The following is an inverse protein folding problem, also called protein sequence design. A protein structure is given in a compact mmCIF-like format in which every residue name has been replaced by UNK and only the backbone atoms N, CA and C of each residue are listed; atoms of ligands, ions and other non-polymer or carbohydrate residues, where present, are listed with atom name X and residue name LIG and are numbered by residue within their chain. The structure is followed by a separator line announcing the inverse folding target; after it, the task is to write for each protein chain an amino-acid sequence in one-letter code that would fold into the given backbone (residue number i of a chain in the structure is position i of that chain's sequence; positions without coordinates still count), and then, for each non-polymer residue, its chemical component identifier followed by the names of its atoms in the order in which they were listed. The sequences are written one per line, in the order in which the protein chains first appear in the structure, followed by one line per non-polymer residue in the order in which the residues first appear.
data_IF_484574601903
#
_entry.id   IF_484574601903
#
_cell.length_a   1.000
_cell.length_b   1.000
_cell.length_c   1.000
_cell.angle_alpha   90.00
_cell.angle_beta   90.00
_cell.angle_gamma   90.00
#
_symmetry.space_group_name_H-M   'P 1'
#
loop_
_entity.id
_entity.type
_entity.pdbx_description
1 polymer ?
#
# COMPACT_ATOMS: atom_id res chain seq x y z
N UNK A 1 5.84 -19.24 38.96
CA UNK A 1 4.65 -19.76 38.93
C UNK A 1 4.47 -18.89 37.36
N UNK A 2 4.49 -19.72 36.25
CA UNK A 2 3.84 -19.30 34.90
C UNK A 2 2.28 -18.54 34.99
N UNK A 3 2.39 -17.32 34.39
CA UNK A 3 1.56 -17.40 33.38
C UNK A 3 1.48 -16.38 32.03
N UNK A 4 1.79 -16.83 30.53
CA UNK A 4 1.52 -16.41 29.50
C UNK A 4 0.76 -16.30 28.89
N UNK A 5 0.06 -14.66 28.81
CA UNK A 5 -1.22 -15.43 27.60
C UNK A 5 -0.81 -14.63 26.41
N UNK A 6 -0.29 -14.61 25.52
CA UNK A 6 -0.91 -14.86 23.60
C UNK A 6 -1.16 -13.46 23.24
N UNK A 7 -0.05 -13.32 22.68
CA UNK A 7 0.34 -12.27 21.51
C UNK A 7 -0.07 -13.26 20.57
N UNK A 8 -1.39 -13.06 20.09
CA UNK A 8 -1.71 -13.38 18.93
C UNK A 8 -1.71 -12.51 17.63
N UNK A 9 -0.46 -12.67 17.10
CA UNK A 9 -0.05 -12.15 15.40
C UNK A 9 -0.83 -12.91 14.66
N UNK A 10 -2.03 -12.26 13.95
CA UNK A 10 -2.66 -12.99 12.84
C UNK A 10 -1.81 -12.39 11.43
N UNK A 11 -0.70 -14.00 11.93
CA UNK A 11 -0.17 -14.69 10.53
C UNK A 11 -1.58 -15.24 9.63
N UNK A 12 -1.55 -14.36 8.28
CA UNK A 12 -2.54 -15.15 7.01
C UNK A 12 -1.77 -16.17 6.29
N UNK A 13 -1.82 -17.52 6.78
CA UNK A 13 -1.69 -18.59 6.33
C UNK A 13 -2.88 -19.16 5.40
N UNK A 14 -2.13 -18.81 3.88
CA UNK A 14 -2.60 -19.66 3.02
C UNK A 14 -1.63 -20.49 2.25
N UNK A 15 -1.79 -21.77 2.27
CA UNK A 15 -0.82 -23.32 2.00
C UNK A 15 -1.00 -22.77 0.42
N UNK A 16 0.18 -23.37 -0.32
CA UNK A 16 -0.04 -23.87 -1.85
C UNK A 16 0.25 -22.88 -2.91
N UNK A 17 1.65 -22.44 -2.99
CA UNK A 17 2.29 -23.03 -4.55
C UNK A 17 3.67 -22.52 -4.51
N UNK A 18 4.63 -23.63 -4.56
CA UNK A 18 6.19 -23.42 -4.81
C UNK A 18 6.10 -22.39 -5.78
N UNK A 19 6.07 -21.11 -5.87
CA UNK A 19 6.71 -20.24 -6.90
C UNK A 19 8.36 -19.69 -6.43
N UNK A 20 9.17 -20.45 -6.89
CA UNK A 20 10.83 -20.25 -6.56
C UNK A 20 11.36 -18.69 -7.26
N UNK A 21 10.72 -17.81 -6.81
CA UNK A 21 11.59 -16.78 -7.12
C UNK A 21 12.43 -16.63 -6.92
N UNK A 22 13.81 -16.72 -7.14
CA UNK A 22 15.18 -16.25 -6.82
C UNK A 22 15.14 -15.49 -6.66
N UNK A 23 15.17 -14.63 -5.62
CA UNK A 23 15.67 -13.33 -5.26
C UNK A 23 17.14 -13.26 -5.27
N UNK A 24 17.70 -12.81 -6.48
CA UNK A 24 19.56 -13.01 -6.61
C UNK A 24 19.50 -12.13 -5.48
N UNK A 25 20.33 -12.32 -4.38
CA UNK A 25 21.09 -11.39 -3.16
C UNK A 25 22.01 -10.44 -3.70
N UNK A 26 21.42 -9.45 -3.42
CA UNK A 26 22.67 -8.28 -3.94
C UNK A 26 24.25 -8.74 -3.23
N UNK A 27 24.93 -9.40 -4.02
CA UNK A 27 26.29 -9.19 -3.65
C UNK A 27 26.94 -7.79 -3.17
N UNK A 28 26.99 -8.01 -1.87
CA UNK A 28 27.94 -7.24 -0.97
C UNK A 28 29.21 -6.69 -1.90
N UNK A 29 29.96 -6.72 -3.05
CA UNK A 29 31.11 -7.07 -2.99
C UNK A 29 31.35 -5.69 -4.89
N UNK A 30 31.40 -4.34 -4.66
CA UNK A 30 31.93 -3.81 -5.44
C UNK A 30 32.39 -2.76 -4.58
N UNK A 31 33.62 -2.65 -3.99
CA UNK A 31 34.43 -1.52 -3.49
C UNK A 31 35.54 -1.84 -2.24
N UNK A 32 36.56 -2.60 -3.09
CA UNK A 32 37.85 -2.28 -1.95
C UNK A 32 39.30 -2.86 -2.79
N UNK A 33 39.48 -1.62 -3.15
CA UNK A 33 40.87 -2.56 -4.35
C UNK A 33 42.35 -3.00 -3.09
N UNK A 34 43.08 -3.29 -3.83
CA UNK A 34 44.31 -4.56 -3.15
C UNK A 34 45.12 -3.54 -2.44
N UNK A 35 44.60 -3.73 -0.92
CA UNK A 35 45.99 -3.58 0.58
C UNK A 35 46.01 -4.47 1.13
N UNK A 36 47.04 -5.08 1.42
CA UNK A 36 47.81 -6.33 2.37
C UNK A 36 47.68 -5.23 3.89
N UNK A 37 47.14 -5.63 5.13
CA UNK A 37 47.43 -5.10 6.30
C UNK A 37 46.82 -6.53 7.30
N UNK A 38 48.01 -7.13 7.85
CA UNK A 38 47.82 -7.72 9.25
C UNK A 38 46.21 -7.48 9.91
N UNK A 39 46.19 -8.36 10.64
CA UNK A 39 45.41 -8.96 12.19
C UNK A 39 44.61 -7.78 12.49
N UNK A 40 43.14 -8.34 12.56
CA UNK A 40 42.19 -7.92 13.48
C UNK A 40 41.15 -8.68 12.19
N UNK A 41 40.08 -9.59 13.27
CA UNK A 41 38.97 -10.25 12.97
C UNK A 41 38.16 -9.11 12.70
N UNK A 42 37.57 -9.23 11.50
CA UNK A 42 36.86 -8.12 10.69
C UNK A 42 35.66 -8.47 11.66
N UNK A 43 34.45 -7.39 12.58
CA UNK A 43 33.75 -7.32 12.89
C UNK A 43 32.46 -7.24 11.24
N UNK A 44 31.85 -8.49 11.53
CA UNK A 44 30.98 -9.06 10.44
C UNK A 44 30.31 -7.73 9.66
N UNK A 45 31.00 -7.80 8.98
CA UNK A 45 30.43 -5.93 8.67
C UNK A 45 28.84 -6.92 7.70
N UNK A 46 27.66 -6.28 8.45
CA UNK A 46 26.61 -7.03 8.77
C UNK A 46 25.74 -6.21 7.11
N UNK A 47 25.78 -6.90 6.27
CA UNK A 47 25.10 -6.24 4.99
C UNK A 47 23.61 -5.77 5.33
N UNK A 48 24.02 -4.29 5.82
CA UNK A 48 22.58 -3.42 6.46
C UNK A 48 22.08 -3.22 5.29
N UNK A 49 21.10 -3.46 4.75
CA UNK A 49 20.00 -2.50 3.74
C UNK A 49 19.60 -1.35 4.11
N UNK A 50 20.42 -0.11 4.20
CA UNK A 50 20.43 1.07 4.61
C UNK A 50 18.67 1.60 4.47
N UNK A 51 18.07 1.10 3.31
CA UNK A 51 17.24 1.77 2.93
C UNK A 51 15.79 0.90 3.96
N UNK A 52 15.98 -0.40 3.95
CA UNK A 52 14.94 -0.88 5.41
C UNK A 52 14.98 -0.68 6.29
N UNK A 53 16.65 -0.15 7.09
CA UNK A 53 17.13 -0.14 8.55
C UNK A 53 15.77 1.43 8.78
N UNK A 54 15.95 2.14 7.61
CA UNK A 54 14.80 3.56 7.62
C UNK A 54 13.29 2.87 8.53
N UNK A 55 12.71 1.83 7.96
CA UNK A 55 11.77 1.31 8.34
C UNK A 55 11.90 0.76 9.74
N UNK A 56 12.89 0.07 10.15
CA UNK A 56 12.67 -0.76 11.19
C UNK A 56 13.37 0.37 12.23
N UNK A 57 14.04 1.17 11.98
CA UNK A 57 13.94 2.43 13.09
C UNK A 57 12.65 3.35 13.27
N UNK A 58 11.94 3.95 12.35
CA UNK A 58 10.47 3.90 12.78
C UNK A 58 9.49 3.04 13.25
N UNK A 59 9.77 2.00 13.29
CA UNK A 59 8.59 0.68 13.99
C UNK A 59 9.49 1.43 15.03
N UNK A 60 10.76 0.93 15.49
CA UNK A 60 11.46 1.23 17.49
C UNK A 60 10.92 2.49 17.48
N UNK A 61 11.22 3.27 17.33
CA UNK A 61 10.13 4.83 17.91
C UNK A 61 8.97 4.81 18.21
N UNK A 62 8.45 4.09 17.20
CA UNK A 62 6.68 4.30 17.74
C UNK A 62 6.57 3.36 18.43
N UNK A 63 7.37 2.35 19.09
CA UNK A 63 7.40 1.62 20.28
C UNK A 63 8.02 1.77 21.30
N UNK A 64 8.73 2.90 21.34
CA UNK A 64 9.59 3.57 22.21
C UNK A 64 8.73 4.89 22.71
N UNK A 65 8.32 5.80 21.78
CA UNK A 65 7.84 6.90 22.23
C UNK A 65 6.14 7.23 21.72
N UNK A 66 6.02 6.34 20.85
CA UNK A 66 4.25 6.36 20.49
C UNK A 66 3.18 6.51 21.11
N UNK A 67 1.70 7.13 21.41
CA UNK A 67 1.46 7.23 21.95
C UNK A 67 -0.14 6.47 22.03
N UNK A 68 0.08 5.90 23.24
CA UNK A 68 -1.21 4.70 23.42
C UNK A 68 -2.62 4.95 23.03
N UNK A 69 -3.43 4.63 21.71
CA UNK A 69 -4.87 5.32 21.37
C UNK A 69 -6.01 3.93 21.48
N UNK A 70 -7.09 4.71 21.39
CA UNK A 70 -7.95 3.64 21.34
C UNK A 70 -8.58 3.74 19.82
N UNK A 71 -8.43 2.82 18.85
CA UNK A 71 -8.78 3.00 17.71
C UNK A 71 -10.11 2.54 16.79
N UNK A 72 -10.86 2.83 16.21
CA UNK A 72 -12.06 2.15 15.80
C UNK A 72 -12.64 0.15 15.59
N UNK A 73 -11.42 0.29 15.76
CA UNK A 73 -11.14 -1.30 15.60
C UNK A 73 -11.23 -2.17 17.47
N UNK A 74 -11.39 -1.06 18.01
CA UNK A 74 -11.24 -1.32 19.44
C UNK A 74 -9.84 -2.52 20.08
N UNK A 75 -9.15 -2.39 18.90
CA UNK A 75 -8.09 -3.43 19.12
C UNK A 75 -6.40 -2.25 19.92
N UNK A 76 -6.88 -1.06 19.61
CA UNK A 76 -5.83 -0.16 20.09
C UNK A 76 -4.97 0.01 19.54
N UNK A 77 -4.07 1.14 19.03
CA UNK A 77 -2.79 1.86 18.67
C UNK A 77 -1.92 2.23 19.32
N UNK A 78 -0.75 2.07 19.09
CA UNK A 78 0.44 3.11 18.99
C UNK A 78 0.75 3.98 17.88
N UNK A 79 1.16 5.23 18.11
CA UNK A 79 1.03 6.19 16.90
C UNK A 79 1.88 7.58 17.26
N UNK A 80 2.37 8.27 16.38
CA UNK A 80 3.69 9.36 16.59
C UNK A 80 2.68 9.93 15.28
N UNK A 81 2.38 11.68 15.38
CA UNK A 81 2.25 12.05 13.92
C UNK A 81 3.41 12.54 13.47
N UNK A 82 3.53 12.37 11.85
CA UNK A 82 4.67 12.88 11.03
C UNK A 82 6.04 11.80 11.10
N UNK A 83 5.82 11.10 10.53
CA UNK A 83 7.45 10.55 9.93
C UNK A 83 7.47 10.28 8.54
N UNK A 84 8.84 10.27 8.34
CA UNK A 84 9.03 10.38 7.02
C UNK A 84 10.64 9.98 6.48
N UNK A 85 10.43 9.12 5.54
CA UNK A 85 11.91 7.94 4.73
C UNK A 85 11.85 8.20 3.59
N UNK A 86 12.68 8.51 2.70
CA UNK A 86 12.71 8.50 1.16
C UNK A 86 13.75 7.24 1.17
N UNK A 87 13.20 6.47 -0.28
CA UNK A 87 14.31 5.33 -0.63
C UNK A 87 14.54 5.82 -2.20
N UNK A 88 15.71 5.15 -2.52
CA UNK A 88 16.02 5.36 -4.13
C UNK A 88 15.47 4.30 -5.23
N UNK A 89 14.97 4.70 -6.24
CA UNK A 89 14.24 3.76 -7.15
C UNK A 89 15.56 4.10 -8.05
N UNK A 90 16.89 4.53 -8.11
CA UNK A 90 17.84 4.52 -9.08
C UNK A 90 18.16 3.05 -9.66
N UNK A 91 19.18 2.73 -10.68
CA UNK A 91 19.17 1.28 -10.75
C UNK A 91 17.92 0.39 -10.60
N UNK A 92 17.04 0.49 -11.01
CA UNK A 92 15.96 -0.17 -11.12
C UNK A 92 15.66 -1.27 -10.11
N UNK A 93 15.84 -0.58 -8.92
CA UNK A 93 15.73 -1.20 -7.70
C UNK A 93 14.35 -0.41 -7.14
N UNK A 94 13.69 -1.53 -6.41
CA UNK A 94 12.34 -1.62 -5.44
C UNK A 94 12.40 -1.95 -4.13
N UNK A 95 12.29 -0.79 -3.64
CA UNK A 95 12.43 -1.19 -2.00
C UNK A 95 11.22 -1.64 -1.34
N UNK A 96 11.33 -3.17 -1.44
CA UNK A 96 10.59 -4.20 -1.11
C UNK A 96 11.05 -4.62 0.08
N UNK A 97 10.97 -4.96 1.48
CA UNK A 97 10.94 -5.19 2.48
C UNK A 97 11.77 -6.89 2.38
N UNK A 98 12.55 -7.11 3.01
CA UNK A 98 13.43 -8.00 2.82
C UNK A 98 12.84 -9.34 4.75
N UNK A 99 12.94 -8.49 5.59
CA UNK A 99 13.22 -8.91 6.97
C UNK A 99 11.04 -9.24 7.01
N UNK A 100 10.54 -9.43 6.06
CA UNK A 100 9.39 -10.08 5.86
C UNK A 100 8.76 -10.46 4.48
N UNK A 101 7.86 -11.38 3.89
CA UNK A 101 7.59 -11.81 3.03
C UNK A 101 6.62 -10.33 2.35
N UNK A 102 7.10 -9.76 1.22
CA UNK A 102 6.01 -9.04 0.75
C UNK A 102 5.17 -9.18 -0.48
N UNK A 103 3.30 -9.21 -0.22
CA UNK A 103 2.75 -9.70 -1.52
C UNK A 103 3.06 -9.29 -2.79
N UNK A 104 3.75 -9.31 -3.08
CA UNK A 104 4.08 -8.16 -4.37
C UNK A 104 3.01 -8.61 -5.48
N UNK A 105 2.47 -9.65 -6.09
CA UNK A 105 1.70 -10.05 -6.75
C UNK A 105 0.13 -9.11 -6.58
N UNK A 106 -0.11 -9.11 -5.02
CA UNK A 106 -1.26 -8.44 -4.96
C UNK A 106 -1.04 -7.18 -5.08
N UNK A 107 0.07 -6.67 -5.11
CA UNK A 107 0.70 -4.67 -5.21
C UNK A 107 0.38 -4.76 -6.71
N UNK A 108 0.99 -5.44 -7.40
CA UNK A 108 0.88 -4.83 -8.97
C UNK A 108 -0.01 -5.14 -9.77
N UNK A 109 -1.12 -6.28 -9.11
CA UNK A 109 -2.47 -6.07 -9.58
C UNK A 109 -3.30 -5.38 -9.54
N UNK A 110 -2.87 -4.70 -7.79
CA UNK A 110 -3.99 -3.25 -7.29
C UNK A 110 -3.76 -2.48 -8.21
N UNK A 111 -2.48 -1.74 -7.96
CA UNK A 111 -2.03 -1.05 -8.99
C UNK A 111 -2.71 -0.98 -10.33
N UNK A 112 -2.79 -2.22 -11.10
CA UNK A 112 -2.94 -2.22 -12.92
C UNK A 112 -4.39 -2.21 -12.64
N UNK A 113 -5.23 -2.34 -11.07
CA UNK A 113 -6.77 -2.01 -11.10
C UNK A 113 -6.96 -0.58 -11.31
N UNK A 114 -6.20 -0.35 -9.74
CA UNK A 114 -6.46 1.76 -10.11
C UNK A 114 -6.22 2.06 -11.12
N UNK A 115 -4.80 1.98 -11.93
CA UNK A 115 -4.60 2.61 -13.16
C UNK A 115 -6.53 2.57 -13.82
N UNK A 116 -6.76 1.05 -14.21
CA UNK A 116 -8.26 0.98 -15.44
C UNK A 116 -8.79 2.15 -14.35
N UNK A 117 -9.18 2.16 -13.38
CA UNK A 117 -10.61 3.03 -12.94
C UNK A 117 -11.13 2.18 -12.28
N UNK A 118 -10.75 1.36 -12.15
CA UNK A 118 -12.03 0.04 -11.31
C UNK A 118 -12.02 0.06 -10.43
N UNK A 119 -13.54 -0.49 -9.80
CA UNK A 119 -14.15 -0.19 -8.74
C UNK A 119 -14.57 -1.52 -8.07
N UNK A 120 -14.38 -2.67 -8.70
CA UNK A 120 -15.10 -4.15 -8.76
C UNK A 120 -14.14 -4.70 -8.05
N UNK A 121 -14.14 -4.90 -6.22
CA UNK A 121 -13.29 -5.81 -5.92
C UNK A 121 -13.22 -7.28 -6.62
N UNK A 122 -14.18 -7.88 -7.21
CA UNK A 122 -14.13 -8.84 -7.95
C UNK A 122 -12.97 -9.15 -8.63
N UNK A 123 -13.03 -8.67 -9.96
CA UNK A 123 -11.91 -8.43 -10.49
C UNK A 123 -10.10 -8.65 -9.99
N UNK A 124 -10.37 -8.48 -8.29
CA UNK A 124 -9.18 -8.81 -7.96
C UNK A 124 -9.65 -10.06 -7.08
N UNK A 125 -10.17 -10.44 -6.53
CA UNK A 125 -10.42 -12.43 -6.60
C UNK A 125 -10.74 -13.09 -7.38
N UNK A 126 -10.89 -12.76 -8.84
CA UNK A 126 -10.83 -13.51 -9.39
C UNK A 126 -9.11 -13.81 -10.08
N UNK A 127 -8.55 -12.80 -9.86
CA UNK A 127 -7.04 -13.16 -9.83
C UNK A 127 -6.40 -13.41 -8.48
N UNK A 128 -7.09 -13.77 -7.29
CA UNK A 128 -6.89 -14.67 -6.31
C UNK A 128 -5.85 -13.15 -5.63
N UNK A 129 -6.67 -11.81 -5.95
CA UNK A 129 -6.00 -11.06 -5.14
C UNK A 129 -7.09 -10.62 -4.05
N UNK A 130 -7.08 -11.05 -2.35
CA UNK A 130 -8.42 -10.80 -1.84
C UNK A 130 -7.97 -9.50 -0.74
N UNK A 131 -7.43 -8.49 -0.90
CA UNK A 131 -7.29 -7.75 -0.17
C UNK A 131 -8.23 -6.87 0.45
N UNK A 132 -9.35 -6.83 -0.67
CA UNK A 132 -10.56 -5.70 -1.26
C UNK A 132 -11.71 -6.75 -0.41
N UNK A 133 -11.20 -8.05 -1.02
CA UNK A 133 -12.59 -8.55 -0.26
C UNK A 133 -13.30 -8.51 1.11
N UNK A 134 -13.19 -8.39 2.12
CA UNK A 134 -13.06 -7.90 3.37
C UNK A 134 -14.66 -6.58 3.48
N UNK A 135 -14.09 -5.78 2.94
CA UNK A 135 -14.41 -4.14 2.43
C UNK A 135 -15.53 -4.61 1.37
N UNK A 136 -15.54 -4.97 0.17
CA UNK A 136 -17.07 -5.31 -0.29
C UNK A 136 -18.22 -6.29 -0.22
N UNK A 137 -17.69 -6.84 0.86
CA UNK A 137 -18.53 -7.96 1.12
C UNK A 137 -19.98 -7.12 1.59
N UNK A 138 -20.79 -8.15 1.27
CA UNK A 138 -22.31 -7.76 1.58
C UNK A 138 -22.34 -7.10 3.44
N UNK A 139 -22.03 -7.88 3.82
CA UNK A 139 -22.20 -7.38 5.57
C UNK A 139 -21.56 -6.26 5.80
N UNK A 140 -20.24 -5.75 5.50
CA UNK A 140 -19.57 -4.85 5.43
C UNK A 140 -20.51 -3.58 4.73
N UNK A 141 -20.53 -3.42 3.39
CA UNK A 141 -21.81 -2.87 2.46
C UNK A 141 -22.68 -2.23 3.64
N UNK A 142 -23.48 -3.38 3.70
CA UNK A 142 -24.49 -3.07 4.85
C UNK A 142 -24.35 -2.09 6.12
N UNK A 143 -23.16 -2.93 6.74
CA UNK A 143 -22.40 -1.91 7.52
C UNK A 143 -22.52 -1.01 7.96
N UNK A 144 -21.87 -0.07 6.61
CA UNK A 144 -21.93 1.00 6.17
C UNK A 144 -23.20 2.27 5.38
N UNK A 145 -24.80 1.03 5.64
CA UNK A 145 -25.95 1.69 5.18
C UNK A 145 -25.64 1.47 3.18
N UNK A 146 -25.21 0.77 2.75
CA UNK A 146 -25.03 0.89 1.04
C UNK A 146 -25.74 -0.26 0.75
N UNK A 147 -27.00 -0.37 1.43
CA UNK A 147 -27.90 -1.11 1.57
C UNK A 147 -28.13 -1.85 -0.59
N UNK A 148 -28.04 -0.89 -1.28
CA UNK A 148 -28.18 -0.96 -2.99
C UNK A 148 -27.32 -1.22 -3.75
N UNK A 149 -25.94 -1.23 -2.87
CA UNK A 149 -25.07 -1.25 -3.67
C UNK A 149 -24.28 -2.90 -3.68
N UNK A 150 -24.18 -2.89 -4.81
CA UNK A 150 -23.94 -4.92 -5.65
C UNK A 150 -22.45 -5.36 -4.50
N UNK A 151 -22.40 -6.17 -3.94
CA UNK A 151 -21.28 -6.79 -3.58
C UNK A 151 -19.76 -6.68 -4.50
N UNK A 152 -18.98 -6.01 -3.90
CA UNK A 152 -17.88 -6.18 -4.66
C UNK A 152 -17.74 -4.92 -5.19
N UNK A 153 -18.44 -3.97 -5.22
CA UNK A 153 -19.17 -2.31 -5.24
C UNK A 153 -17.90 -1.79 -4.35
N UNK A 154 -16.83 -1.02 -4.59
CA UNK A 154 -16.18 -0.21 -3.84
C UNK A 154 -16.56 1.28 -3.45
N UNK A 155 -17.54 1.63 -4.44
CA UNK A 155 -17.66 3.21 -4.65
C UNK A 155 -16.54 3.37 -5.58
N UNK A 156 -16.57 5.04 -5.84
CA UNK A 156 -15.62 5.49 -6.38
C UNK A 156 -14.13 5.64 -5.98
N UNK A 157 -13.61 4.84 -5.27
CA UNK A 157 -12.04 4.97 -5.16
C UNK A 157 -11.22 5.45 -6.05
N UNK A 158 -9.88 5.47 -5.03
CA UNK A 158 -8.60 5.78 -5.84
C UNK A 158 -8.63 5.38 -7.48
N UNK A 159 -9.24 4.41 -7.61
CA UNK A 159 -8.35 4.38 -9.61
C UNK A 159 -9.73 5.51 -10.00
N UNK A 160 -11.32 5.30 -9.63
CA UNK A 160 -11.92 6.00 -10.39
C UNK A 160 -11.59 7.53 -10.29
N UNK A 161 -11.31 8.10 -9.18
CA UNK A 161 -10.25 9.67 -8.71
C UNK A 161 -9.40 9.81 -9.38
N UNK A 162 -8.78 8.73 -10.07
CA UNK A 162 -7.40 9.33 -10.95
C UNK A 162 -7.45 9.08 -12.23
N UNK A 163 -8.77 8.82 -12.47
CA UNK A 163 -8.90 8.36 -13.63
C UNK A 163 -10.27 9.54 -14.21
N UNK A 164 -11.36 9.44 -13.55
CA UNK A 164 -12.45 10.33 -13.19
C UNK A 164 -12.99 11.08 -12.30
N UNK A 165 -12.37 11.82 -11.87
CA UNK A 165 -12.53 12.91 -10.70
C UNK A 165 -13.43 14.04 -11.24
N UNK A 166 -14.53 13.55 -10.09
CA UNK A 166 -15.81 15.01 -10.36
C UNK A 166 -16.69 13.99 -11.20
N UNK A 167 -16.78 12.74 -11.71
CA UNK A 167 -17.54 12.16 -12.50
C UNK A 167 -19.19 12.03 -11.31
N UNK A 168 -20.05 11.85 -11.67
CA UNK A 168 -20.94 11.00 -10.89
C UNK A 168 -21.12 9.49 -11.34
N UNK A 169 -20.54 9.03 -9.71
CA UNK A 169 -20.80 7.04 -9.92
C UNK A 169 -22.00 6.84 -10.03
N UNK A 170 -21.80 5.91 -10.87
CA UNK A 170 -23.35 4.94 -11.44
C UNK A 170 -22.89 3.56 -11.46
N UNK A 171 -21.79 3.06 -10.23
CA UNK A 171 -21.23 1.53 -10.25
C UNK A 171 -20.51 0.90 -11.26
N UNK A 172 -20.17 -0.06 -10.67
CA UNK A 172 -18.89 -0.77 -10.94
C UNK A 172 -19.47 -1.13 -12.56
N UNK A 173 -20.45 -0.67 -13.21
CA UNK A 173 -20.29 -1.54 -15.00
C UNK A 173 -21.09 -0.56 -15.51
N UNK A 174 -20.74 0.83 -15.34
CA UNK A 174 -21.10 2.00 -15.87
C UNK A 174 -20.06 2.48 -17.01
N UNK A 175 -19.88 3.20 -17.51
CA UNK A 175 -19.14 3.72 -18.76
C UNK A 175 -18.90 4.99 -18.31
N UNK A 176 -17.30 4.79 -17.93
CA UNK A 176 -17.11 6.76 -17.77
C UNK A 176 -16.21 7.13 -18.30
N UNK A 177 -16.13 6.44 -19.38
CA UNK A 177 -15.15 7.18 -20.94
C UNK A 177 -15.16 8.75 -20.83
N UNK A 178 -14.47 9.56 -20.86
CA UNK A 178 -14.29 11.16 -20.98
C UNK A 178 -15.17 11.93 -19.80
N UNK A 179 -15.59 11.19 -18.83
CA UNK A 179 -16.46 12.09 -17.61
C UNK A 179 -15.36 12.29 -16.59
N UNK A 180 -15.15 12.82 -16.02
CA UNK A 180 -14.58 14.36 -15.00
C UNK A 180 -13.12 14.23 -15.63
N UNK A 181 -12.16 14.65 -14.55
CA UNK A 181 -11.07 14.62 -14.81
C UNK A 181 -10.08 12.96 -15.03
N UNK A 182 -9.15 12.99 -15.87
CA UNK A 182 -8.42 12.06 -16.22
C UNK A 182 -6.77 12.84 -15.45
N UNK A 183 -6.85 12.79 -13.81
CA UNK A 183 -5.43 13.12 -13.77
C UNK A 183 -4.33 12.37 -14.21
N UNK A 184 -4.59 10.87 -14.36
CA UNK A 184 -3.32 10.42 -14.16
C UNK A 184 -2.73 10.14 -16.01
N UNK A 185 -3.77 10.94 -17.11
CA UNK A 185 -2.97 11.39 -18.06
C UNK A 185 -2.85 12.54 -18.14
N UNK A 186 -3.09 13.35 -16.91
CA UNK A 186 -2.92 14.99 -17.38
C UNK A 186 -1.39 14.84 -16.66
N UNK A 187 -0.92 13.96 -15.48
CA UNK A 187 0.42 14.06 -15.10
C UNK A 187 1.33 13.50 -16.22
N UNK A 188 0.84 12.39 -16.47
CA UNK A 188 1.91 11.80 -17.60
C UNK A 188 2.03 12.84 -18.67
N UNK A 189 1.11 13.22 -19.20
CA UNK A 189 1.39 14.73 -20.65
C UNK A 189 2.34 15.57 -19.86
N UNK A 190 2.12 15.84 -18.14
CA UNK A 190 2.83 16.85 -17.91
C UNK A 190 4.54 16.65 -17.69
N UNK A 191 4.61 15.52 -16.83
CA UNK A 191 5.97 14.85 -17.17
C UNK A 191 6.76 14.82 -18.19
N UNK A 192 5.95 14.61 -19.59
CA UNK A 192 6.88 14.86 -20.60
C UNK A 192 6.78 16.15 -21.06
N UNK A 193 5.98 17.22 -20.88
CA UNK A 193 5.95 18.28 -21.71
C UNK A 193 6.40 19.47 -20.90
N UNK A 194 6.00 19.30 -19.79
CA UNK A 194 6.38 20.57 -18.80
C UNK A 194 6.62 19.52 -17.11
N UNK A 195 7.82 19.10 -17.53
CA UNK A 195 8.29 18.31 -16.35
C UNK A 195 8.71 19.36 -15.22
N UNK A 196 9.05 20.30 -15.10
CA UNK A 196 9.25 21.58 -13.95
C UNK A 196 8.10 22.13 -13.78
N UNK A 197 7.01 21.84 -14.05
CA UNK A 197 5.62 22.14 -13.07
C UNK A 197 5.75 21.77 -11.95
N UNK A 198 5.18 22.98 -10.92
CA UNK A 198 5.14 22.44 -9.42
C UNK A 198 3.39 22.11 -8.87
N UNK A 199 2.41 21.49 -10.32
CA UNK A 199 1.69 21.13 -10.00
C UNK A 199 1.15 19.63 -10.54
N UNK A 200 2.35 18.90 -10.63
CA UNK A 200 2.05 17.28 -10.87
C UNK A 200 1.64 16.61 -9.58
N UNK A 201 0.44 16.19 -9.44
CA UNK A 201 -0.27 15.72 -8.00
C UNK A 201 -1.46 15.04 -8.51
N UNK A 202 -1.39 13.65 -8.20
CA UNK A 202 -2.40 12.65 -7.94
C UNK A 202 -3.12 12.87 -6.85
N UNK A 203 -4.31 13.39 -7.07
CA UNK A 203 -5.49 12.96 -5.65
C UNK A 203 -6.29 12.39 -6.08
N UNK A 204 -6.49 11.68 -4.28
CA UNK A 204 -7.65 10.15 -4.61
C UNK A 204 -8.48 11.21 -3.43
N UNK A 205 -8.28 12.25 -2.76
CA UNK A 205 -9.12 13.21 -1.79
C UNK A 205 -10.36 13.90 -2.78
N UNK A 206 -11.56 12.93 -3.08
CA UNK A 206 -12.74 13.82 -3.68
C UNK A 206 -13.61 14.16 -2.18
N UNK A 207 -13.57 15.34 -1.48
CA UNK A 207 -14.91 15.94 -0.58
C UNK A 207 -16.21 15.88 -1.05
N UNK A 208 -16.48 15.31 -2.00
CA UNK A 208 -17.95 15.23 -2.81
C UNK A 208 -17.94 14.08 -2.86
N UNK A 209 -17.08 13.29 -2.39
CA UNK A 209 -17.81 11.74 -2.72
C UNK A 209 -17.43 11.08 -1.69
N UNK A 210 -16.87 11.65 -0.44
CA UNK A 210 -17.20 11.07 1.25
C UNK A 210 -17.50 10.25 0.94
N UNK A 211 -19.01 10.33 1.31
CA UNK A 211 -19.90 9.75 1.79
C UNK A 211 -20.27 8.69 0.95
N UNK A 212 -20.06 8.29 0.00
CA UNK A 212 -20.06 7.30 -0.90
C UNK A 212 -18.99 6.39 -0.91
N UNK A 213 -17.70 6.58 -0.25
CA UNK A 213 -16.61 6.10 -0.29
C UNK A 213 -17.35 4.58 0.48
N UNK A 214 -16.44 3.47 0.53
CA UNK A 214 -16.43 2.02 1.71
C UNK A 214 -16.00 2.52 2.93
N UNK A 215 -14.79 2.91 2.37
CA UNK A 215 -13.31 3.03 3.95
C UNK A 215 -13.74 4.30 4.01
N UNK A 216 -13.93 5.71 3.86
CA UNK A 216 -13.92 7.12 4.16
C UNK A 216 -15.68 7.57 4.53
N UNK A 217 -16.43 6.50 5.19
CA UNK A 217 -17.84 6.80 5.35
C UNK A 217 -17.80 7.37 7.00
N UNK A 218 -17.56 8.86 7.48
CA UNK A 218 -17.62 8.77 8.44
C UNK A 218 -18.84 8.82 9.02
N UNK A 219 -19.28 7.89 10.05
CA UNK A 219 -20.54 8.12 11.13
C UNK A 219 -20.27 9.21 11.67
N UNK A 220 -20.59 10.65 10.87
CA UNK A 220 -21.07 11.55 11.75
C UNK A 220 -21.78 10.99 12.97
N UNK A 221 -21.11 10.81 14.25
CA UNK A 221 -21.38 11.15 15.77
C UNK A 221 -22.33 11.92 15.65
#
# INVERSE_FOLDING_TARGET
MYCLSHLKLIGFRTETSKFLLTVTRMDCDTALGNGTVNGDVPSSKMCSNPDEYKYLQQIKYIMENGDTLVDRTGVGTRSVFGLHSTYSLRNGVVPLLTTKRVYWTGIVEELLWFIRGDTNSKHLSEKNVKIWDANGSREFLDGRGFKDRPEGDLGPLYGFQWRHFGADYRGTEADYRGQGVDQLAQIVDQIKNDPNSRRIILNAWNVKGLCIYVLIHSKVI
#
